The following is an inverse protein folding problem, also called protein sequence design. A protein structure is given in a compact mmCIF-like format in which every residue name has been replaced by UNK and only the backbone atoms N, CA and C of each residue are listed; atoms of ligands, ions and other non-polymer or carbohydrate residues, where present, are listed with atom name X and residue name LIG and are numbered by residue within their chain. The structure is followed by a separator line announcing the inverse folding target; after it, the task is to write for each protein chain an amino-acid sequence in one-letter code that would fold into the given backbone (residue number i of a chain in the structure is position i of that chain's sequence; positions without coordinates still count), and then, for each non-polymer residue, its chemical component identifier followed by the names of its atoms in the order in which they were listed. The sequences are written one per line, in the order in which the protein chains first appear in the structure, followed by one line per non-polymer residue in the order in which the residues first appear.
data_IF_121574106413
#
_entry.id   IF_121574106413
#
_cell.length_a   1.000
_cell.length_b   1.000
_cell.length_c   1.000
_cell.angle_alpha   90.00
_cell.angle_beta   90.00
_cell.angle_gamma   90.00
#
_symmetry.space_group_name_H-M   'P 1'
#
loop_
_entity.id
_entity.type
_entity.pdbx_description
1 polymer ?
#
# COMPACT_ATOMS: atom_id res chain seq x y z
N UNK A 1 21.50 -8.19 6.31
CA UNK A 1 22.24 -7.43 6.26
C UNK A 1 21.63 -5.58 5.56
N UNK A 2 21.25 -5.81 4.32
CA UNK A 2 20.27 -4.55 4.35
C UNK A 2 18.63 -4.91 4.91
N UNK A 3 18.26 -5.87 5.23
CA UNK A 3 16.80 -5.72 6.38
C UNK A 3 16.91 -4.99 7.38
N UNK A 4 18.18 -5.06 8.09
CA UNK A 4 18.81 -4.27 9.32
C UNK A 4 19.24 -2.88 9.25
N UNK A 5 19.20 -2.50 7.95
CA UNK A 5 19.24 -1.28 7.18
C UNK A 5 17.96 -0.55 6.86
N UNK A 6 17.24 -1.50 6.32
CA UNK A 6 15.38 -1.31 6.17
C UNK A 6 14.55 -0.85 7.59
N UNK A 7 15.14 -1.71 8.65
CA UNK A 7 14.46 -1.15 9.81
C UNK A 7 15.37 0.25 10.41
N UNK A 8 15.98 0.83 10.15
CA UNK A 8 16.68 1.99 10.44
C UNK A 8 17.70 1.67 11.39
N UNK A 9 18.21 0.00 11.61
CA UNK A 9 19.01 -0.39 12.76
C UNK A 9 20.72 0.04 12.22
N UNK A 10 20.96 0.72 11.08
CA UNK A 10 22.40 0.88 10.78
C UNK A 10 23.38 2.35 10.59
N UNK A 11 22.31 3.12 11.62
CA UNK A 11 22.69 4.47 11.96
C UNK A 11 23.98 4.95 12.41
N UNK A 12 24.77 3.45 12.97
CA UNK A 12 26.57 4.02 14.13
C UNK A 12 27.20 3.40 13.25
N UNK A 13 27.87 4.44 13.64
CA UNK A 13 29.04 4.66 12.16
C UNK A 13 30.02 3.82 12.21
N UNK A 14 30.92 3.64 10.88
CA UNK A 14 31.97 3.11 10.42
C UNK A 14 33.16 3.23 11.55
N UNK A 15 33.35 2.53 12.69
CA UNK A 15 34.14 2.76 13.52
C UNK A 15 34.12 1.46 14.56
N UNK A 16 35.60 0.29 14.29
CA UNK A 16 35.22 -0.92 14.83
C UNK A 16 34.56 -1.00 16.46
N UNK A 17 33.93 -1.96 16.38
CA UNK A 17 33.18 -2.74 17.42
C UNK A 17 32.55 -3.92 16.84
N UNK A 18 33.07 -5.37 16.94
CA UNK A 18 31.88 -6.39 16.57
C UNK A 18 30.87 -6.26 17.24
N UNK A 19 29.54 -5.92 16.12
CA UNK A 19 28.54 -5.48 16.06
C UNK A 19 28.32 -7.04 16.52
N UNK A 20 27.47 -7.24 17.98
CA UNK A 20 26.51 -8.19 18.35
C UNK A 20 25.22 -7.58 17.66
N UNK A 21 25.19 -8.43 16.58
CA UNK A 21 23.54 -8.17 16.06
C UNK A 21 22.80 -8.02 17.03
N UNK A 22 21.94 -6.80 16.94
CA UNK A 22 20.56 -6.67 17.89
C UNK A 22 19.71 -8.06 17.90
N UNK A 23 19.83 -8.89 18.73
CA UNK A 23 18.51 -9.55 19.73
C UNK A 23 17.36 -9.44 20.18
N UNK A 24 16.49 -9.67 19.29
CA UNK A 24 14.92 -9.24 19.77
C UNK A 24 14.30 -10.62 20.08
N UNK A 25 13.29 -10.12 21.37
CA UNK A 25 12.47 -11.29 21.84
C UNK A 25 11.14 -11.05 21.33
N UNK A 26 10.61 -9.79 21.20
CA UNK A 26 9.34 -9.65 20.97
C UNK A 26 9.17 -8.09 20.15
N UNK A 27 7.90 -7.69 19.82
CA UNK A 27 8.01 -6.36 18.90
C UNK A 27 8.23 -4.87 19.74
N UNK A 28 7.97 -5.09 21.20
CA UNK A 28 8.41 -3.78 22.09
C UNK A 28 9.97 -3.79 21.72
N UNK A 29 10.76 -3.89 21.82
CA UNK A 29 12.33 -4.40 21.32
C UNK A 29 12.27 -3.95 20.01
N UNK A 30 11.53 -4.47 19.18
CA UNK A 30 11.56 -4.17 17.50
C UNK A 30 11.80 -2.33 17.66
N UNK A 31 10.33 -2.41 18.30
CA UNK A 31 9.65 -0.83 18.49
C UNK A 31 10.98 -0.10 18.56
N UNK A 32 11.47 0.03 19.86
CA UNK A 32 12.93 0.50 20.82
C UNK A 32 14.00 0.91 19.89
N UNK A 33 14.70 -0.02 18.63
CA UNK A 33 15.62 -0.20 18.12
C UNK A 33 15.73 0.95 17.06
N UNK A 34 14.53 1.67 16.64
CA UNK A 34 14.63 3.18 15.73
C UNK A 34 14.32 2.92 14.92
N UNK A 35 13.02 2.69 14.68
CA UNK A 35 11.83 3.14 13.76
C UNK A 35 11.31 4.39 13.42
N UNK A 36 11.95 5.56 13.92
CA UNK A 36 11.92 7.22 13.53
C UNK A 36 12.13 7.31 11.93
N UNK A 37 11.09 8.19 11.26
CA UNK A 37 11.32 8.57 10.04
C UNK A 37 12.05 9.72 9.63
N UNK A 38 13.43 9.21 9.53
CA UNK A 38 14.40 10.72 9.42
C UNK A 38 14.25 10.72 7.77
N UNK A 39 14.33 12.21 7.60
CA UNK A 39 13.87 13.10 6.69
C UNK A 39 15.15 14.15 6.53
N UNK A 40 16.09 14.19 5.38
CA UNK A 40 16.62 14.64 4.91
C UNK A 40 16.42 16.69 5.24
N UNK A 41 17.52 17.44 5.76
CA UNK A 41 17.07 18.16 6.35
C UNK A 41 16.64 19.78 5.60
N UNK A 42 15.95 19.40 4.19
CA UNK A 42 15.40 20.47 3.38
C UNK A 42 13.66 20.05 3.37
N UNK A 43 13.70 18.70 4.26
CA UNK A 43 12.25 18.65 4.38
C UNK A 43 11.54 19.42 5.39
N UNK A 44 10.54 20.13 5.65
CA UNK A 44 9.58 21.12 6.44
C UNK A 44 8.51 20.19 6.41
N UNK A 45 8.10 19.93 7.70
CA UNK A 45 6.61 20.01 8.41
C UNK A 45 5.64 20.80 7.34
N UNK A 46 4.63 20.36 7.69
CA UNK A 46 3.33 21.86 7.67
C UNK A 46 1.99 21.13 8.17
N UNK A 47 1.20 22.14 8.55
CA UNK A 47 0.23 21.44 8.85
C UNK A 47 -0.46 21.02 8.11
N UNK A 48 -1.73 19.80 8.71
CA UNK A 48 -2.38 19.16 8.35
C UNK A 48 -3.38 19.68 7.15
N UNK A 49 -3.89 19.06 5.96
CA UNK A 49 -4.62 19.54 4.88
C UNK A 49 -4.05 20.70 4.48
N UNK A 50 -2.88 21.10 4.75
CA UNK A 50 -2.28 22.34 3.73
C UNK A 50 -1.07 21.74 2.89
N UNK A 51 -1.18 21.23 2.09
CA UNK A 51 -0.46 20.39 0.83
C UNK A 51 -0.12 21.27 0.26
N UNK A 52 1.34 21.09 -0.57
CA UNK A 52 2.30 21.60 -0.96
C UNK A 52 1.27 22.29 -2.31
N UNK A 53 0.45 21.11 -3.09
CA UNK A 53 -0.24 21.54 -4.29
C UNK A 53 -1.57 22.36 -3.70
N UNK A 54 -1.66 23.64 -3.45
CA UNK A 54 -3.47 24.18 -3.07
C UNK A 54 -4.01 22.88 -3.16
N UNK A 55 -5.22 22.85 -2.25
CA UNK A 55 -7.03 22.12 -2.51
C UNK A 55 -7.53 23.40 -2.08
N UNK A 56 -8.55 23.63 -3.10
CA UNK A 56 -9.42 24.49 -2.11
C UNK A 56 -10.63 23.16 -1.71
N UNK A 57 -10.73 22.91 -0.69
CA UNK A 57 -11.52 22.16 0.31
C UNK A 57 -12.70 22.16 0.01
N UNK A 58 -12.82 23.67 -0.01
CA UNK A 58 -14.49 24.65 -0.11
C UNK A 58 -15.01 23.59 -1.53
N UNK A 59 -14.68 23.91 -2.67
CA UNK A 59 -14.55 23.49 -3.86
C UNK A 59 -14.44 21.95 -4.24
N UNK A 60 -13.47 21.12 -3.24
CA UNK A 60 -13.24 19.81 -3.56
C UNK A 60 -14.40 18.84 -3.80
N UNK A 61 -15.06 17.97 -4.12
CA UNK A 61 -15.95 17.05 -4.28
C UNK A 61 -15.37 15.40 -4.65
N UNK A 62 -16.34 14.51 -3.83
CA UNK A 62 -15.74 13.10 -3.72
C UNK A 62 -15.56 13.17 -5.08
N UNK A 63 -14.89 11.83 -6.34
CA UNK A 63 -14.98 11.41 -7.18
C UNK A 63 -15.74 10.37 -7.58
N UNK A 64 -16.41 10.53 -8.71
CA UNK A 64 -17.15 9.33 -9.13
C UNK A 64 -16.50 8.60 -10.20
N UNK A 65 -16.21 7.63 -9.48
CA UNK A 65 -15.35 6.69 -10.66
C UNK A 65 -16.12 6.33 -12.49
N UNK A 66 -17.23 6.81 -12.06
CA UNK A 66 -17.97 6.84 -13.47
C UNK A 66 -17.53 7.64 -14.45
N UNK A 67 -16.97 8.48 -14.03
CA UNK A 67 -16.08 9.50 -14.83
C UNK A 67 -14.66 9.63 -15.04
N UNK A 68 -14.47 8.08 -14.83
CA UNK A 68 -13.20 7.76 -15.45
C UNK A 68 -13.16 7.48 -16.88
N UNK A 69 -11.84 8.08 -17.76
CA UNK A 69 -11.95 7.94 -19.11
C UNK A 69 -11.98 5.96 -19.08
N UNK A 70 -13.31 5.65 -19.99
CA UNK A 70 -13.32 4.36 -20.36
C UNK A 70 -13.35 4.57 -22.00
N UNK A 71 -12.21 3.58 -22.40
CA UNK A 71 -12.60 3.29 -23.84
C UNK A 71 -13.86 2.57 -24.27
N UNK A 72 -14.38 2.76 -25.08
CA UNK A 72 -15.13 1.70 -25.82
C UNK A 72 -14.72 0.45 -25.62
N UNK A 73 -15.33 -1.13 -26.12
CA UNK A 73 -15.00 -2.01 -26.22
C UNK A 73 -14.17 -2.12 -27.34
N UNK A 74 -14.49 -1.79 -28.76
CA UNK A 74 -13.80 -1.75 -29.30
C UNK A 74 -12.43 -1.04 -29.43
N UNK A 75 -12.21 0.09 -28.69
CA UNK A 75 -11.16 0.89 -28.69
C UNK A 75 -10.02 0.05 -27.55
N UNK A 76 -10.85 -0.57 -26.86
CA UNK A 76 -10.01 -1.48 -25.42
C UNK A 76 -9.57 -2.54 -26.64
N UNK A 77 -10.04 -3.68 -27.54
CA UNK A 77 -9.83 -4.38 -28.55
C UNK A 77 -8.33 -3.92 -29.66
N UNK A 78 -8.95 -2.60 -29.68
CA UNK A 78 -7.84 -1.87 -30.52
C UNK A 78 -7.02 -2.04 -30.34
N UNK A 79 -6.51 -1.25 -28.97
CA UNK A 79 -5.31 -1.24 -27.97
C UNK A 79 -4.54 -2.73 -27.28
N UNK A 80 -5.29 -3.52 -27.53
CA UNK A 80 -4.54 -4.25 -27.13
C UNK A 80 -4.01 -5.31 -28.53
N UNK A 81 -4.93 -5.02 -29.82
CA UNK A 81 -4.43 -5.51 -30.70
C UNK A 81 -2.82 -4.53 -30.92
N UNK A 82 -2.66 -3.29 -30.58
CA UNK A 82 -1.80 -2.78 -30.58
C UNK A 82 -0.64 -3.07 -30.01
N UNK A 83 -0.77 -3.64 -29.00
CA UNK A 83 0.34 -4.19 -27.95
C UNK A 83 0.84 -5.15 -28.18
N UNK A 84 -0.50 -6.07 -28.76
CA UNK A 84 0.30 -7.11 -28.91
C UNK A 84 1.57 -7.64 -30.40
N UNK A 85 0.79 -6.33 -31.37
CA UNK A 85 1.88 -6.24 -32.98
C UNK A 85 3.26 -5.79 -32.00
N UNK A 86 3.09 -4.38 -31.40
CA UNK A 86 4.68 -4.24 -30.87
C UNK A 86 5.22 -5.36 -29.76
N UNK A 87 4.69 -6.31 -29.14
CA UNK A 87 5.33 -6.80 -28.48
C UNK A 87 5.94 -7.97 -29.49
N UNK A 88 5.50 -8.59 -30.46
CA UNK A 88 5.90 -8.92 -31.63
C UNK A 88 7.21 -8.79 -32.48
N UNK A 89 6.92 -7.38 -33.23
CA UNK A 89 7.47 -6.58 -33.56
C UNK A 89 9.58 -6.28 -32.15
N UNK A 90 8.70 -6.17 -31.02
CA UNK A 90 10.12 -6.30 -30.38
C UNK A 90 10.89 -7.32 -30.57
N UNK A 91 10.18 -8.80 -30.34
CA UNK A 91 10.79 -9.78 -30.43
C UNK A 91 11.31 -10.27 -31.61
N UNK A 92 11.21 -9.73 -32.66
CA UNK A 92 12.20 -9.57 -34.21
C UNK A 92 13.04 -8.59 -34.56
N UNK A 93 13.38 -7.66 -33.06
CA UNK A 93 14.19 -6.64 -33.32
C UNK A 93 15.60 -6.49 -33.17
N UNK A 94 16.19 -6.82 -34.59
CA UNK A 94 17.81 -7.32 -34.21
C UNK A 94 18.42 -6.30 -33.04
N UNK A 95 19.42 -6.86 -32.42
CA UNK A 95 20.20 -6.71 -31.34
C UNK A 95 19.89 -5.81 -29.82
N UNK A 96 18.46 -5.70 -30.16
CA UNK A 96 17.86 -5.02 -28.83
C UNK A 96 16.37 -5.51 -28.71
N UNK A 97 16.45 -6.50 -29.75
CA UNK A 97 14.92 -7.45 -29.20
C UNK A 97 14.79 -8.20 -27.99
N UNK A 98 13.46 -8.56 -27.81
CA UNK A 98 13.35 -9.26 -26.58
C UNK A 98 13.13 -10.48 -26.86
N UNK A 99 13.64 -11.25 -25.67
CA UNK A 99 13.61 -12.52 -25.85
C UNK A 99 13.00 -13.54 -24.79
N UNK A 100 12.55 -15.04 -25.00
CA UNK A 100 11.67 -15.66 -24.26
C UNK A 100 12.29 -15.61 -22.67
N UNK A 101 13.24 -15.26 -22.36
CA UNK A 101 13.73 -15.04 -20.62
C UNK A 101 13.08 -13.68 -20.39
N UNK A 102 13.07 -12.85 -21.08
CA UNK A 102 12.68 -11.37 -21.13
C UNK A 102 10.72 -11.99 -20.79
N UNK A 103 10.07 -12.29 -21.48
CA UNK A 103 8.70 -12.63 -21.65
C UNK A 103 8.36 -13.27 -20.31
N UNK A 104 9.15 -14.15 -19.80
CA UNK A 104 8.84 -15.35 -18.94
C UNK A 104 9.39 -14.22 -17.33
N UNK A 105 10.04 -13.68 -17.59
CA UNK A 105 10.57 -12.69 -16.35
C UNK A 105 8.77 -12.15 -15.96
N UNK A 106 8.43 -11.84 -17.11
CA UNK A 106 7.24 -10.66 -16.62
C UNK A 106 6.45 -11.70 -16.22
N UNK A 107 5.94 -12.45 -17.21
CA UNK A 107 4.95 -13.57 -16.99
C UNK A 107 5.29 -13.97 -15.60
N UNK A 108 5.94 -14.29 -15.10
CA UNK A 108 6.44 -14.61 -13.04
C UNK A 108 5.76 -13.58 -12.29
N UNK A 109 6.37 -11.98 -12.99
CA UNK A 109 5.91 -10.83 -12.46
C UNK A 109 4.28 -10.09 -11.86
N UNK A 110 3.24 -10.65 -13.27
CA UNK A 110 2.26 -10.38 -13.16
C UNK A 110 1.06 -11.22 -12.26
N UNK A 111 1.94 -12.14 -11.42
CA UNK A 111 0.67 -12.87 -10.85
C UNK A 111 -0.06 -11.87 -9.67
N UNK A 112 -1.40 -11.83 -9.87
CA UNK A 112 -2.16 -11.47 -9.31
C UNK A 112 -2.10 -12.64 -7.75
N UNK A 113 -1.41 -12.37 -6.58
CA UNK A 113 -0.95 -12.41 -5.94
C UNK A 113 -1.43 -13.94 -5.78
N UNK A 114 -0.70 -15.26 -5.91
CA UNK A 114 -1.18 -16.66 -5.31
C UNK A 114 -2.89 -16.67 -4.85
N UNK A 115 -3.51 -17.04 -5.10
CA UNK A 115 -4.68 -17.50 -4.74
C UNK A 115 -5.42 -16.52 -3.48
N UNK A 116 -5.04 -15.37 -2.89
CA UNK A 116 -5.37 -14.88 -2.17
C UNK A 116 -6.17 -12.91 -2.54
N UNK A 117 -7.50 -13.25 -2.57
CA UNK A 117 -8.21 -11.99 -2.62
C UNK A 117 -8.29 -11.14 -1.86
N UNK A 118 -7.88 -10.12 -1.71
CA UNK A 118 -7.61 -9.39 -0.60
C UNK A 118 -9.15 -8.82 -0.07
N UNK A 119 -9.34 -9.23 1.45
CA UNK A 119 -10.92 -9.05 1.28
C UNK A 119 -10.75 -7.67 2.02
N UNK A 120 -12.65 -6.92 1.78
CA UNK A 120 -12.90 -5.94 2.28
C UNK A 120 -12.37 -5.92 3.67
N UNK A 121 -12.45 -6.39 4.87
CA UNK A 121 -12.19 -6.39 6.13
C UNK A 121 -11.95 -8.03 6.93
N UNK A 122 -10.78 -7.45 7.87
CA UNK A 122 -10.23 -8.55 8.50
C UNK A 122 -10.66 -8.35 10.02
N UNK A 123 -11.92 -9.05 10.68
CA UNK A 123 -12.16 -8.87 12.01
C UNK A 123 -10.77 -9.78 13.00
N UNK A 124 -11.01 -9.98 14.31
CA UNK A 124 -10.22 -11.03 14.83
C UNK A 124 -9.57 -11.99 14.02
N UNK A 125 -8.04 -11.55 13.81
CA UNK A 125 -7.30 -12.31 13.07
C UNK A 125 -6.74 -13.56 14.01
N UNK A 126 -7.21 -15.22 13.30
CA UNK A 126 -6.14 -15.48 14.58
C UNK A 126 -5.02 -16.44 14.72
N UNK A 127 -4.22 -16.24 15.25
CA UNK A 127 -2.59 -16.95 15.75
C UNK A 127 -2.78 -18.32 15.05
N UNK A 128 -2.70 -18.87 13.98
CA UNK A 128 -2.57 -20.38 13.69
C UNK A 128 -1.46 -20.78 14.22
N UNK A 129 -1.75 -22.17 15.46
CA UNK A 129 -1.02 -23.04 16.06
C UNK A 129 -1.15 -24.66 15.09
N UNK A 130 -1.99 -25.00 14.45
CA UNK A 130 -1.79 -26.39 13.84
C UNK A 130 -2.44 -26.22 11.97
N UNK A 131 -1.54 -27.05 11.54
CA UNK A 131 -2.25 -27.14 9.56
C UNK A 131 -3.09 -27.85 9.55
N UNK A 132 -4.67 -28.50 9.80
CA UNK A 132 -5.40 -29.31 9.71
C UNK A 132 -4.94 -30.93 10.47
N UNK A 133 -5.99 -31.27 10.70
CA UNK A 133 -6.09 -32.94 11.18
C UNK A 133 -6.26 -33.06 12.59
N UNK A 134 -6.61 -31.90 13.57
CA UNK A 134 -6.69 -31.75 14.37
C UNK A 134 -8.06 -31.69 14.70
N UNK A 135 -8.91 -32.32 15.91
CA UNK A 135 -10.10 -31.75 16.70
C UNK A 135 -9.85 -30.79 17.26
N UNK A 136 -9.24 -30.39 17.49
CA UNK A 136 -9.21 -28.71 17.91
C UNK A 136 -8.88 -27.19 16.90
N UNK A 137 -9.46 -26.39 17.45
CA UNK A 137 -9.10 -25.32 16.49
C UNK A 137 -8.00 -24.82 16.36
N UNK A 138 -7.45 -24.89 14.75
CA UNK A 138 -6.44 -24.54 14.40
C UNK A 138 -5.30 -23.06 14.58
N UNK A 139 -6.40 -22.17 15.18
CA UNK A 139 -5.61 -20.92 16.01
C UNK A 139 -6.73 -20.36 16.86
N UNK A 140 -6.46 -19.38 17.73
CA UNK A 140 -6.98 -18.80 18.48
C UNK A 140 -7.18 -17.39 18.18
N UNK A 141 -8.08 -15.89 18.07
CA UNK A 141 -7.82 -14.84 18.33
C UNK A 141 -7.73 -14.36 19.84
N UNK A 142 -7.48 -12.57 19.29
CA UNK A 142 -7.32 -12.26 21.09
C UNK A 142 -8.39 -12.13 22.16
N UNK A 143 -9.66 -12.54 21.83
CA UNK A 143 -10.22 -12.51 22.58
C UNK A 143 -10.83 -13.85 23.47
N UNK A 144 -10.80 -15.22 22.72
CA UNK A 144 -10.65 -16.81 22.59
C UNK A 144 -9.45 -17.26 23.69
N UNK A 145 -8.06 -15.82 23.74
CA UNK A 145 -7.31 -16.18 24.68
C UNK A 145 -7.30 -15.34 25.90
N UNK A 146 -8.25 -14.95 25.50
CA UNK A 146 -8.72 -13.55 27.33
C UNK A 146 -7.90 -12.62 27.23
N UNK A 147 -7.42 -12.51 26.55
CA UNK A 147 -6.12 -11.11 26.16
C UNK A 147 -7.21 -9.90 25.75
N UNK A 148 -7.15 -9.03 26.50
CA UNK A 148 -7.34 -7.11 26.23
C UNK A 148 -7.19 -7.02 24.13
N UNK A 149 -7.76 -6.55 24.35
CA UNK A 149 -7.49 -5.07 23.06
C UNK A 149 -6.35 -4.58 23.08
N UNK A 150 -5.24 -4.23 22.27
CA UNK A 150 -3.86 -2.89 22.52
C UNK A 150 -4.58 -2.21 22.42
N UNK A 151 -4.04 -1.70 23.17
CA UNK A 151 -3.88 -0.07 23.42
C UNK A 151 -2.75 0.92 23.78
N UNK A 152 -2.40 1.99 22.99
CA UNK A 152 -1.00 3.00 22.47
C UNK A 152 -1.81 4.45 22.36
N UNK A 153 -0.57 4.95 22.51
CA UNK A 153 -0.89 6.57 22.35
C UNK A 153 -0.95 6.24 20.51
N UNK A 154 -0.93 7.58 20.13
CA UNK A 154 -0.94 7.72 18.39
C UNK A 154 0.39 7.67 18.13
N UNK A 155 1.20 7.65 18.51
CA UNK A 155 2.65 7.57 18.39
C UNK A 155 3.71 6.38 18.45
N UNK A 156 3.08 5.65 19.75
CA UNK A 156 3.35 4.42 20.13
C UNK A 156 3.23 3.03 18.74
N UNK A 157 1.40 3.63 18.70
CA UNK A 157 0.53 2.77 17.11
C UNK A 157 1.37 3.19 15.56
N UNK A 158 1.81 4.16 15.62
CA UNK A 158 2.43 4.52 14.32
C UNK A 158 3.83 4.16 14.10
N UNK A 159 4.60 4.17 15.17
CA UNK A 159 5.90 3.49 15.34
C UNK A 159 6.10 1.81 15.43
N UNK A 160 5.23 1.22 15.95
CA UNK A 160 4.79 -0.53 16.08
C UNK A 160 4.04 -0.39 14.13
N UNK A 161 3.27 -0.07 14.02
CA UNK A 161 2.90 -0.06 12.73
C UNK A 161 3.88 -0.04 11.21
N UNK A 162 4.80 1.35 11.70
CA UNK A 162 6.16 1.69 11.04
C UNK A 162 6.85 0.27 11.29
N UNK A 163 7.41 -0.24 12.32
CA UNK A 163 8.39 -1.27 12.10
C UNK A 163 8.02 -2.69 11.50
N UNK A 164 6.16 -3.01 11.53
CA UNK A 164 5.72 -3.92 10.81
C UNK A 164 5.87 -3.79 9.52
N UNK A 165 5.11 -2.65 9.17
CA UNK A 165 4.89 -2.53 7.57
C UNK A 165 6.46 -2.45 6.77
N UNK A 166 7.49 -1.91 7.58
CA UNK A 166 8.70 -1.89 6.75
C UNK A 166 9.45 -3.73 6.71
N UNK A 167 9.06 -3.75 8.24
CA UNK A 167 9.51 -5.38 8.33
C UNK A 167 8.66 -6.07 6.51
N UNK A 168 7.46 -6.06 6.13
CA UNK A 168 7.00 -6.47 4.77
C UNK A 168 7.21 -5.88 3.60
N UNK A 169 8.13 -4.89 3.88
CA UNK A 169 8.62 -3.98 2.95
C UNK A 169 8.24 -2.98 2.00
N UNK A 170 7.37 -2.31 2.94
CA UNK A 170 7.22 -1.31 2.88
C UNK A 170 8.44 -0.47 2.96
N UNK A 171 7.87 1.14 1.97
CA UNK A 171 9.29 2.23 2.24
C UNK A 171 8.66 3.32 3.08
N UNK A 172 8.08 3.88 3.32
CA UNK A 172 7.81 4.80 4.30
C UNK A 172 5.99 4.12 4.47
N UNK A 173 6.03 4.66 5.86
CA UNK A 173 5.07 4.70 6.20
C UNK A 173 4.39 5.93 7.14
N UNK A 174 2.74 6.54 7.21
CA UNK A 174 2.08 7.48 7.59
C UNK A 174 0.87 7.29 8.16
N UNK A 175 -0.29 8.24 8.66
CA UNK A 175 -1.09 8.46 8.83
C UNK A 175 -1.79 9.58 8.78
N UNK A 176 -2.94 9.78 8.56
CA UNK A 176 -4.11 11.15 8.67
C UNK A 176 -5.54 10.76 9.15
N UNK A 177 -5.75 11.28 9.34
CA UNK A 177 -7.37 11.66 9.91
C UNK A 177 -8.04 11.56 9.48
N UNK A 178 -9.68 11.00 9.21
CA UNK A 178 -10.92 10.81 8.75
C UNK A 178 -11.64 12.41 9.13
N UNK A 179 -11.77 13.30 8.64
CA UNK A 179 -12.70 14.11 8.87
C UNK A 179 -13.39 14.98 7.75
N UNK A 180 -14.27 15.66 8.28
CA UNK A 180 -15.11 16.76 6.38
C UNK A 180 -14.06 16.51 5.30
N UNK A 181 -13.04 17.43 5.44
CA UNK A 181 -12.08 17.34 4.44
C UNK A 181 -11.01 16.31 3.66
N UNK A 182 -10.91 15.63 4.90
CA UNK A 182 -10.02 13.86 3.87
C UNK A 182 -11.00 13.16 3.47
N UNK A 183 -12.07 13.25 3.89
CA UNK A 183 -13.63 12.30 3.39
C UNK A 183 -13.45 12.62 2.03
N UNK A 184 -13.24 14.34 1.57
CA UNK A 184 -13.52 13.95 -0.22
C UNK A 184 -12.48 13.73 -1.22
N UNK A 185 -11.12 12.70 -0.38
CA UNK A 185 -10.18 12.32 -1.22
C UNK A 185 -10.66 10.43 -1.22
N UNK A 186 -12.37 10.56 -0.87
CA UNK A 186 -12.49 8.79 -0.99
C UNK A 186 -13.73 9.24 -2.50
N UNK A 187 -13.30 8.37 -3.22
CA UNK A 187 -14.73 8.06 -4.74
C UNK A 187 -15.64 8.02 -3.83
N UNK A 188 -16.93 9.40 -4.70
CA UNK A 188 -18.30 9.07 -4.10
C UNK A 188 -18.99 7.61 -4.99
N UNK A 189 -18.82 7.50 -6.31
CA UNK A 189 -19.14 5.99 -6.46
C UNK A 189 -18.09 4.90 -7.52
N UNK A 190 -18.11 3.90 -7.06
CA UNK A 190 -17.60 2.57 -8.24
C UNK A 190 -18.12 2.67 -9.79
N UNK A 191 -17.59 2.16 -10.51
CA UNK A 191 -17.82 1.89 -12.15
C UNK A 191 -19.23 2.07 -12.26
N UNK A 192 -19.83 0.86 -11.35
CA UNK A 192 -21.18 0.35 -11.70
C UNK A 192 -22.11 1.27 -11.23
N UNK A 193 -21.73 2.31 -10.67
CA UNK A 193 -22.78 3.45 -9.72
C UNK A 193 -22.98 3.29 -8.21
N UNK A 194 -22.35 2.38 -7.62
CA UNK A 194 -22.34 1.77 -6.66
C UNK A 194 -21.92 3.07 -5.60
N UNK A 195 -22.90 3.14 -4.77
CA UNK A 195 -22.01 4.56 -3.66
C UNK A 195 -21.32 4.00 -2.33
N UNK A 196 -20.05 4.92 -2.41
CA UNK A 196 -19.21 4.32 -1.21
C UNK A 196 -19.38 5.05 0.07
N UNK A 197 -20.29 4.66 1.05
CA UNK A 197 -20.71 5.45 1.85
C UNK A 197 -20.44 5.43 3.47
N UNK A 198 -20.00 6.99 4.12
CA UNK A 198 -19.58 6.54 5.67
C UNK A 198 -21.18 6.61 6.52
N UNK A 199 -21.13 5.89 6.98
CA UNK A 199 -22.25 5.79 8.21
C UNK A 199 -21.84 4.83 8.83
N UNK A 200 -23.17 4.90 10.39
CA UNK A 200 -23.16 4.99 11.67
C UNK A 200 -23.27 3.12 11.68
N UNK A 201 -22.50 2.28 11.34
CA UNK A 201 -22.78 1.04 11.21
C UNK A 201 -20.90 0.43 11.72
N UNK A 202 -21.35 -1.00 12.45
CA UNK A 202 -20.13 -1.39 13.04
C UNK A 202 -19.13 -2.05 12.22
N UNK A 203 -19.69 -2.43 10.90
CA UNK A 203 -18.47 -3.11 9.96
C UNK A 203 -18.34 -2.63 8.80
N UNK A 204 -17.47 -2.44 8.13
CA UNK A 204 -17.49 -2.45 6.51
C UNK A 204 -18.15 -3.40 6.29
N UNK A 205 -18.66 -2.67 4.74
CA UNK A 205 -19.72 -4.13 3.80
C UNK A 205 -19.76 -3.59 3.00
N UNK A 206 -19.92 -4.33 1.88
CA UNK A 206 -20.13 -4.05 0.25
C UNK A 206 -21.23 -5.25 -0.06
N UNK A 207 -22.14 -4.51 -0.96
CA UNK A 207 -23.62 -5.42 -1.45
C UNK A 207 -23.85 -4.82 -2.71
N UNK A 208 -25.19 -5.03 -2.87
CA UNK A 208 -25.31 -4.56 -5.04
C UNK A 208 -25.58 -3.17 -4.82
N UNK A 209 -26.04 -2.72 -3.84
CA UNK A 209 -26.22 -1.04 -3.42
C UNK A 209 -25.42 0.03 -3.34
N UNK A 210 -24.61 -0.88 -2.47
CA UNK A 210 -22.96 -0.14 -2.22
C UNK A 210 -22.05 -0.68 -2.49
N UNK A 211 -21.14 0.15 -2.92
CA UNK A 211 -19.60 -0.60 -3.41
C UNK A 211 -18.92 -1.10 -1.87
N UNK A 212 -18.79 0.26 -1.00
CA UNK A 212 -18.64 0.45 0.23
C UNK A 212 -19.32 0.90 1.49
N UNK A 213 -19.91 0.24 2.66
CA UNK A 213 -20.31 1.14 3.65
C UNK A 213 -19.35 1.20 4.59
N UNK A 214 -18.80 2.47 5.25
CA UNK A 214 -17.47 2.79 5.84
C UNK A 214 -17.68 3.25 7.10
N UNK A 215 -17.75 2.57 7.91
CA UNK A 215 -17.73 3.00 9.87
C UNK A 215 -17.49 4.41 9.97
N UNK A 216 -18.70 5.56 9.91
CA UNK A 216 -17.74 6.38 11.00
C UNK A 216 -16.66 6.45 11.97
N UNK A 217 -17.05 5.34 13.12
CA UNK A 217 -15.83 4.81 13.92
C UNK A 217 -14.91 4.83 13.56
N UNK A 218 -14.64 4.53 12.06
CA UNK A 218 -12.90 4.49 11.65
C UNK A 218 -12.25 6.18 11.13
N UNK A 219 -11.71 6.14 12.01
CA UNK A 219 -10.84 7.71 12.17
C UNK A 219 -9.82 8.04 11.52
N UNK A 220 -9.01 7.17 11.33
CA UNK A 220 -7.90 6.98 10.26
C UNK A 220 -7.27 6.50 9.29
N UNK A 221 -6.47 6.98 8.29
CA UNK A 221 -6.10 6.62 6.99
C UNK A 221 -4.60 5.66 7.56
N UNK A 222 -4.38 4.61 7.52
CA UNK A 222 -2.66 4.08 8.21
C UNK A 222 -2.16 4.18 6.55
N UNK A 223 -1.26 4.94 5.96
CA UNK A 223 -0.83 4.50 4.34
C UNK A 223 1.12 4.05 4.62
N UNK A 224 0.83 3.53 3.21
CA UNK A 224 2.36 3.42 3.13
C UNK A 224 3.02 3.12 1.62
N UNK A 225 4.37 3.54 1.78
CA UNK A 225 4.46 3.57 -0.15
C UNK A 225 4.92 1.97 -0.28
N UNK A 226 4.58 1.41 -1.33
CA UNK A 226 5.11 0.73 -1.95
C UNK A 226 5.76 0.66 -3.58
N UNK A 227 7.14 1.01 -3.35
CA UNK A 227 8.47 1.20 -4.50
C UNK A 227 8.40 0.23 -5.08
N UNK A 228 8.59 0.69 -6.35
CA UNK A 228 8.86 -0.30 -7.37
C UNK A 228 10.55 -0.33 -7.84
N UNK A 229 11.43 -1.13 -8.65
CA UNK A 229 12.56 -1.17 -8.83
C UNK A 229 12.95 -0.42 -9.53
N UNK A 230 14.33 0.34 -9.54
CA UNK A 230 14.51 1.70 -10.15
C UNK A 230 15.17 0.79 -11.47
N UNK A 231 14.90 -0.64 -11.91
CA UNK A 231 15.94 -0.79 -12.84
C UNK A 231 15.74 -0.54 -14.03
N UNK A 232 14.58 0.81 -14.13
CA UNK A 232 14.19 1.35 -15.59
C UNK A 232 14.97 2.17 -15.91
N UNK A 233 15.98 3.27 -14.52
CA UNK A 233 17.24 3.56 -15.12
C UNK A 233 18.07 3.29 -15.90
N UNK A 234 17.73 2.22 -16.03
CA UNK A 234 18.83 1.48 -17.03
C UNK A 234 18.31 0.78 -18.24
N UNK A 235 17.33 1.73 -18.55
CA UNK A 235 16.38 0.66 -19.82
C UNK A 235 16.73 1.50 -20.73
N UNK A 236 16.61 0.99 -22.32
CA UNK A 236 16.25 1.80 -23.06
C UNK A 236 15.19 3.05 -23.34
N UNK A 237 15.83 4.09 -23.83
CA UNK A 237 15.06 5.59 -24.16
C UNK A 237 13.44 5.18 -24.70
N UNK A 238 13.65 4.67 -25.72
CA UNK A 238 12.25 4.29 -26.50
C UNK A 238 11.79 2.68 -26.27
N UNK A 239 10.80 2.28 -26.72
CA UNK A 239 9.68 1.17 -26.36
C UNK A 239 8.96 0.85 -25.64
N UNK A 240 8.34 -0.32 -25.60
CA UNK A 240 7.97 -1.35 -24.49
C UNK A 240 9.19 -1.92 -23.88
N UNK A 241 9.33 -1.61 -22.51
CA UNK A 241 10.44 -1.90 -22.07
C UNK A 241 9.45 -3.02 -20.44
N UNK A 242 10.29 -4.12 -20.87
CA UNK A 242 9.75 -5.19 -20.27
C UNK A 242 10.04 -5.42 -18.69
N UNK A 243 11.21 -4.62 -18.28
CA UNK A 243 12.18 -4.60 -16.89
C UNK A 243 11.10 -3.32 -16.28
N UNK A 244 10.68 -2.67 -16.98
CA UNK A 244 9.86 -1.49 -16.48
C UNK A 244 8.57 -2.28 -16.60
N UNK A 245 7.78 -3.01 -16.46
CA UNK A 245 6.26 -4.32 -16.31
C UNK A 245 6.41 -4.74 -15.79
N UNK A 246 7.80 -5.54 -15.18
CA UNK A 246 7.99 -6.49 -14.18
C UNK A 246 7.90 -6.06 -12.83
N UNK A 247 8.56 -4.33 -12.74
CA UNK A 247 8.83 -3.90 -11.62
C UNK A 247 7.28 -3.24 -11.38
N UNK A 248 6.92 -3.14 -12.62
CA UNK A 248 5.05 -2.47 -12.04
C UNK A 248 4.58 -3.83 -11.34
N UNK A 249 4.30 -4.74 -11.86
CA UNK A 249 3.64 -6.05 -11.71
C UNK A 249 4.04 -6.43 -10.48
N UNK A 250 5.45 -6.53 -10.00
CA UNK A 250 5.78 -7.06 -8.64
C UNK A 250 5.56 -6.10 -7.36
N UNK A 251 5.35 -4.64 -7.57
CA UNK A 251 4.55 -3.74 -6.92
C UNK A 251 3.48 -3.68 -6.60
N UNK A 252 2.22 -4.14 -7.81
CA UNK A 252 0.88 -4.55 -6.99
C UNK A 252 0.98 -5.90 -6.46
N UNK A 253 1.44 -6.88 -6.95
CA UNK A 253 1.40 -8.10 -5.92
C UNK A 253 2.02 -7.54 -4.69
N UNK A 254 2.86 -7.14 -4.43
CA UNK A 254 3.83 -6.76 -3.13
C UNK A 254 2.48 -5.73 -2.03
N UNK A 255 2.41 -5.14 -2.78
CA UNK A 255 0.80 -4.06 -2.58
C UNK A 255 0.02 -5.08 -1.92
N UNK A 256 -1.03 -5.96 -2.66
CA UNK A 256 -1.64 -6.93 -2.34
C UNK A 256 -1.54 -8.08 -1.17
N UNK A 257 -0.44 -8.14 -0.94
CA UNK A 257 0.61 -9.29 0.05
C UNK A 257 0.34 -8.10 1.62
N UNK A 258 1.30 -7.06 1.18
CA UNK A 258 1.12 -6.02 2.48
C UNK A 258 -0.25 -5.67 3.15
N UNK A 259 -1.09 -5.22 2.05
CA UNK A 259 -2.88 -5.12 2.91
C UNK A 259 -3.31 -6.23 3.37
N UNK A 260 -3.27 -7.66 2.77
CA UNK A 260 -3.40 -8.83 3.57
C UNK A 260 -3.09 -9.19 4.70
N UNK A 261 -1.67 -8.39 5.11
CA UNK A 261 -0.67 -8.66 6.26
C UNK A 261 -1.32 -7.90 7.45
N UNK A 262 -1.58 -6.63 6.77
CA UNK A 262 -2.21 -5.42 7.55
C UNK A 262 -3.34 -5.31 8.23
N UNK A 263 -4.31 -5.48 7.33
CA UNK A 263 -5.85 -6.11 7.73
C UNK A 263 -5.62 -7.18 8.90
N UNK A 264 -5.00 -8.38 8.81
CA UNK A 264 -5.03 -9.65 9.81
C UNK A 264 -3.95 -8.82 10.95
N UNK A 265 -3.21 -7.75 10.97
CA UNK A 265 -2.50 -7.20 12.30
C UNK A 265 -3.54 -6.42 13.30
N UNK A 266 -3.87 -5.77 12.30
CA UNK A 266 -4.94 -5.07 12.91
C UNK A 266 -6.39 -5.38 13.94
N UNK A 267 -6.62 -6.76 12.75
CA UNK A 267 -7.66 -7.33 13.74
C UNK A 267 -7.57 -8.20 14.61
N UNK A 268 -6.10 -8.52 14.77
CA UNK A 268 -5.37 -9.83 16.19
C UNK A 268 -5.21 -8.19 17.08
N UNK A 269 -4.70 -7.22 17.05
CA UNK A 269 -5.11 -5.92 17.75
C UNK A 269 -6.00 -5.29 18.38
N UNK A 270 -7.30 -5.84 17.40
CA UNK A 270 -8.66 -5.89 17.96
C UNK A 270 -8.96 -4.45 17.61
N UNK A 271 -8.62 -3.61 16.72
CA UNK A 271 -9.34 -2.55 15.53
C UNK A 271 -9.59 -3.26 14.19
N UNK A 272 -10.40 -2.46 14.30
CA UNK A 272 -11.19 -2.43 12.76
C UNK A 272 -10.43 -2.44 11.68
N UNK A 273 -10.23 -2.87 10.65
CA UNK A 273 -9.68 -2.81 9.71
C UNK A 273 -10.01 -3.07 8.27
N UNK A 274 -10.07 -1.92 7.57
CA UNK A 274 -11.08 -2.08 5.88
C UNK A 274 -9.69 -1.66 5.29
N UNK A 275 -9.84 -2.71 3.74
CA UNK A 275 -8.78 -2.36 2.74
C UNK A 275 -9.28 -1.38 1.88
N UNK A 276 -8.43 -1.04 1.29
CA UNK A 276 -8.63 -0.24 -0.21
C UNK A 276 -9.35 -0.18 -1.06
N UNK A 277 -10.17 -1.55 -1.16
CA UNK A 277 -11.19 -1.70 -1.64
C UNK A 277 -12.61 -1.41 -1.62
N UNK A 278 -12.38 -0.27 -0.22
CA UNK A 278 -13.04 0.67 0.27
C UNK A 278 -13.58 2.33 -0.19
N UNK A 279 -12.55 1.99 -1.56
CA UNK A 279 -12.44 3.40 -2.41
C UNK A 279 -11.85 4.58 -1.20
N UNK A 280 -11.19 5.11 -2.46
CA UNK A 280 -10.10 6.01 -2.09
C UNK A 280 -8.66 6.22 -2.96
N UNK A 281 -8.56 7.60 -2.57
CA UNK A 281 -7.30 7.74 -3.85
C UNK A 281 -6.18 7.75 -2.90
N UNK A 282 -5.48 6.61 -3.54
CA UNK A 282 -4.28 6.43 -2.58
C UNK A 282 -3.18 7.59 -2.94
N UNK A 283 -2.80 8.08 -4.01
CA UNK A 283 -1.86 9.29 -4.31
C UNK A 283 -2.21 10.32 -2.90
N UNK A 284 -3.47 10.75 -3.05
CA UNK A 284 -3.75 11.93 -1.75
C UNK A 284 -3.76 11.52 -0.49
N UNK A 285 -4.15 9.82 -0.27
CA UNK A 285 -3.93 9.73 1.31
C UNK A 285 -2.12 9.72 1.32
N UNK A 286 -1.40 9.82 0.85
CA UNK A 286 0.00 9.49 0.69
C UNK A 286 0.43 11.08 0.60
N UNK A 287 -0.07 11.50 0.01
CA UNK A 287 0.38 13.07 0.54
C UNK A 287 -0.25 13.58 1.91
N UNK A 288 -1.44 13.17 2.24
CA UNK A 288 -2.08 13.77 3.70
C UNK A 288 -0.99 13.40 4.78
N UNK A 289 -0.29 12.06 4.73
CA UNK A 289 -0.06 11.21 5.39
C UNK A 289 1.62 11.85 5.49
N UNK A 290 2.08 12.92 4.55
CA UNK A 290 3.18 13.20 4.41
C UNK A 290 4.12 12.47 3.36
N UNK A 291 4.08 11.53 3.37
CA UNK A 291 4.85 10.50 2.20
C UNK A 291 5.57 11.07 1.23
N UNK A 292 5.01 12.40 0.36
CA UNK A 292 5.56 12.56 -0.40
C UNK A 292 4.92 14.24 -1.03
N UNK A 293 5.28 14.28 -2.15
CA UNK A 293 4.56 15.76 -2.40
C UNK A 293 3.42 15.48 -4.10
N UNK A 294 2.35 15.88 -4.16
CA UNK A 294 1.97 15.98 -5.38
C UNK A 294 2.83 16.30 -6.65
N UNK A 295 3.43 15.72 -7.71
CA UNK A 295 3.85 16.01 -8.65
C UNK A 295 3.13 15.93 -9.71
N UNK A 296 3.81 16.84 -11.36
CA UNK A 296 2.93 17.10 -12.04
C UNK A 296 2.38 16.07 -12.96
N UNK A 297 2.99 14.94 -12.85
CA UNK A 297 2.49 13.80 -13.51
C UNK A 297 1.53 13.06 -12.83
N UNK A 298 0.79 13.79 -11.80
CA UNK A 298 -0.34 13.45 -10.98
C UNK A 298 -0.33 12.35 -10.02
N UNK A 299 1.63 12.10 -9.73
CA UNK A 299 1.61 11.10 -8.97
C UNK A 299 2.32 11.65 -7.41
N UNK A 300 2.55 10.90 -6.17
CA UNK A 300 2.99 11.02 -5.34
C UNK A 300 4.41 10.84 -5.21
N UNK A 301 4.71 12.13 -5.76
CA UNK A 301 6.77 12.51 -5.09
C UNK A 301 7.35 11.91 -3.93
N UNK A 302 7.86 11.03 -4.05
CA UNK A 302 8.66 10.34 -2.53
C UNK A 302 9.96 10.90 -2.65
N UNK A 303 10.56 11.41 -1.47
CA UNK A 303 11.65 11.82 -1.46
C UNK A 303 13.03 10.90 -1.75
N UNK A 304 12.55 9.73 -1.66
CA UNK A 304 13.94 8.71 -2.02
C UNK A 304 13.29 7.96 -3.28
N UNK A 305 12.21 7.76 -3.70
CA UNK A 305 11.92 7.10 -4.76
C UNK A 305 11.40 7.93 -6.14
N UNK A 306 11.43 9.08 -5.41
CA UNK A 306 10.64 10.12 -6.83
C UNK A 306 9.07 9.73 -7.49
N UNK A 307 8.65 9.33 -8.29
CA UNK A 307 7.66 8.99 -8.54
C UNK A 307 7.72 7.79 -9.41
N UNK A 308 8.47 6.85 -8.73
CA UNK A 308 8.73 5.68 -9.16
C UNK A 308 8.59 4.62 -7.43
N UNK A 309 6.86 4.85 -7.48
CA UNK A 309 6.28 4.32 -6.35
C UNK A 309 5.24 4.17 -7.60
N UNK A 310 4.64 2.41 -6.76
CA UNK A 310 3.57 1.96 -7.47
C UNK A 310 1.91 2.58 -6.69
N UNK A 311 1.84 2.38 -5.16
CA UNK A 311 1.12 2.91 -4.58
C UNK A 311 1.83 3.47 -2.90
N UNK A 312 0.77 4.55 -3.21
CA UNK A 312 0.41 4.88 -1.35
C UNK A 312 -0.59 3.91 -0.73
N UNK A 313 -0.11 2.80 -1.13
CA UNK A 313 -1.07 1.63 -0.33
C UNK A 313 -1.94 2.21 1.20
N UNK A 314 -2.84 1.99 1.45
CA UNK A 314 -3.74 2.29 2.78
C UNK A 314 -4.84 1.29 3.42
N UNK A 315 -5.23 0.98 4.33
CA UNK A 315 -6.29 0.97 4.83
C UNK A 315 -7.21 1.90 6.25
N UNK A 316 -7.94 1.82 6.49
CA UNK A 316 -9.12 2.61 7.28
C UNK A 316 -9.22 2.07 8.20
N UNK A 317 -8.96 2.76 9.38
CA UNK A 317 -9.22 2.09 10.78
C UNK A 317 -9.96 2.95 12.16
#
# INVERSE_FOLDING_TARGET
RDFMKGLGLAGAGLGVAASASPVFHDMDEVMSSGASRKLPWYINEREAENLTVEVDWDKKERYDKRKFTVVSPAEAERRVQIQLDNIKAKWTTPNTGMTAKDYAFFAGSASDAIGASVPLTKGDATLMYTFGGTTQPGGYNYKQLGLPRWSGTPEENLKMVTAVLRFWGAHDVGAHEINEKTQKVFYSADPAGRPYTFADVDNASSDSNHACLIPNKAKTVLTWVVPMSRVGQYSAPDGFNILNKVSMGIGYSMGDIIQNRILSFLGALGYLSISRNCGGMNVAHGNLAGLGEHGRTDYLINVDYGANVRYTDFVVT
#
